data_IF_301066859041
#
_entry.id   IF_301066859041
#
_cell.length_a   1.000
_cell.length_b   1.000
_cell.length_c   1.000
_cell.angle_alpha   90.00
_cell.angle_beta   90.00
_cell.angle_gamma   90.00
#
_symmetry.space_group_name_H-M   'P 1'
#
loop_
_entity.id
_entity.type
_entity.pdbx_description
1 polymer ?
#
# COMPACT_ATOMS: atom_id res chain seq x y z
N UNK A 1 91.81 -26.15 62.14
CA UNK A 1 89.82 -26.69 62.74
C UNK A 1 89.04 -27.02 61.67
N UNK A 2 88.44 -28.05 61.60
CA UNK A 2 87.55 -28.85 60.42
C UNK A 2 86.96 -28.02 59.19
N UNK A 3 87.53 -28.74 57.94
CA UNK A 3 86.92 -30.34 57.70
C UNK A 3 86.81 -30.56 56.44
N UNK A 4 87.16 -31.74 55.46
CA UNK A 4 86.42 -32.54 54.66
C UNK A 4 85.48 -32.53 53.76
N UNK A 5 85.89 -31.80 52.22
CA UNK A 5 85.07 -33.44 51.67
C UNK A 5 83.09 -33.46 51.23
N UNK A 6 82.49 -33.37 50.16
CA UNK A 6 82.17 -34.27 49.14
C UNK A 6 81.47 -33.60 48.39
N UNK A 7 81.32 -34.46 47.24
CA UNK A 7 80.94 -34.28 45.80
C UNK A 7 79.06 -34.71 45.81
N UNK A 8 78.44 -33.59 45.64
CA UNK A 8 76.75 -34.11 44.59
C UNK A 8 76.94 -33.65 43.34
N UNK A 9 76.50 -34.18 42.14
CA UNK A 9 76.44 -33.30 40.64
C UNK A 9 74.84 -33.97 40.41
N UNK A 10 74.06 -33.26 39.78
CA UNK A 10 72.84 -33.23 39.37
C UNK A 10 72.90 -31.84 38.08
N UNK A 11 73.34 -32.39 37.31
CA UNK A 11 73.02 -32.01 35.69
C UNK A 11 71.65 -31.94 35.52
N UNK A 12 70.70 -31.10 35.28
CA UNK A 12 69.55 -30.80 34.78
C UNK A 12 69.34 -29.81 33.74
N UNK A 13 69.69 -30.06 32.15
CA UNK A 13 69.37 -29.32 31.08
C UNK A 13 67.58 -28.84 30.66
N UNK A 14 67.36 -27.89 29.89
CA UNK A 14 66.74 -27.84 29.14
C UNK A 14 65.32 -26.91 29.42
N UNK A 15 65.58 -26.14 27.97
CA UNK A 15 64.11 -25.44 27.75
C UNK A 15 62.57 -24.62 27.85
N UNK A 16 63.22 -23.42 28.12
CA UNK A 16 61.57 -22.50 27.23
C UNK A 16 60.44 -22.69 26.89
N UNK A 17 59.59 -21.56 27.17
CA UNK A 17 58.54 -21.55 26.86
C UNK A 17 58.31 -20.17 26.92
N UNK A 18 57.86 -19.27 26.18
CA UNK A 18 57.17 -18.26 26.25
C UNK A 18 55.74 -17.94 26.18
N UNK A 19 55.22 -17.13 27.09
CA UNK A 19 53.71 -17.19 27.60
C UNK A 19 53.12 -16.75 26.37
N UNK A 20 52.75 -17.07 25.19
CA UNK A 20 52.04 -16.57 24.29
C UNK A 20 50.36 -16.87 24.48
N UNK A 21 50.02 -15.92 25.38
CA UNK A 21 48.33 -16.32 25.77
C UNK A 21 47.62 -15.68 24.85
N UNK A 22 47.28 -17.13 23.64
CA UNK A 22 46.05 -16.87 22.62
C UNK A 22 45.23 -16.22 23.16
N UNK A 23 45.18 -15.01 22.32
CA UNK A 23 43.47 -14.36 22.68
C UNK A 23 42.62 -15.58 21.82
N UNK A 24 41.94 -16.62 22.14
CA UNK A 24 40.65 -17.02 21.18
C UNK A 24 40.10 -15.85 20.06
N UNK A 25 40.64 -15.98 19.15
CA UNK A 25 39.92 -15.59 18.02
C UNK A 25 38.72 -16.04 17.57
N UNK A 26 37.59 -15.85 18.67
CA UNK A 26 36.36 -16.02 18.03
C UNK A 26 36.09 -15.00 16.82
N UNK A 27 36.95 -15.74 15.57
CA UNK A 27 35.91 -15.88 14.63
C UNK A 27 34.44 -16.56 14.39
N UNK A 28 33.86 -15.51 15.40
CA UNK A 28 32.19 -15.97 15.30
C UNK A 28 31.40 -15.81 13.75
N UNK A 29 31.47 -17.46 13.35
CA UNK A 29 31.04 -17.09 11.30
C UNK A 29 29.66 -16.42 11.98
N UNK A 30 29.62 -15.46 10.24
CA UNK A 30 28.67 -14.70 10.49
C UNK A 30 27.40 -15.65 10.04
N UNK A 31 26.63 -15.15 10.82
CA UNK A 31 24.78 -15.50 11.09
C UNK A 31 24.51 -15.55 9.86
N UNK A 32 23.98 -16.31 8.95
CA UNK A 32 23.67 -16.53 7.33
C UNK A 32 22.36 -15.92 7.03
N UNK A 33 21.45 -15.09 6.09
CA UNK A 33 20.37 -14.61 5.85
C UNK A 33 20.02 -16.11 5.41
N UNK A 34 19.02 -15.97 6.23
CA UNK A 34 17.51 -17.29 5.73
C UNK A 34 16.22 -16.73 5.01
N UNK A 35 15.93 -15.89 5.66
CA UNK A 35 14.73 -15.18 4.60
C UNK A 35 15.10 -13.68 4.56
N UNK A 36 13.99 -12.42 3.97
CA UNK A 36 13.30 -11.63 3.91
C UNK A 36 12.06 -11.72 3.93
N UNK A 37 11.61 -10.71 4.83
CA UNK A 37 10.07 -10.37 4.80
C UNK A 37 10.09 -8.50 4.34
N UNK A 38 9.12 -8.23 3.97
CA UNK A 38 8.80 -7.01 3.39
C UNK A 38 7.47 -6.51 4.27
N UNK A 39 7.53 -5.20 4.88
CA UNK A 39 6.59 -4.46 5.82
C UNK A 39 6.23 -3.18 5.37
N UNK A 40 4.95 -2.88 5.06
CA UNK A 40 4.25 -1.97 4.82
C UNK A 40 3.89 -0.81 5.75
N UNK A 41 4.13 0.59 5.54
CA UNK A 41 3.38 1.34 6.62
C UNK A 41 2.01 1.08 6.50
N UNK A 42 1.47 0.70 7.39
CA UNK A 42 -0.34 0.47 7.47
C UNK A 42 -0.94 1.64 8.00
N UNK A 43 -0.03 2.96 8.32
CA UNK A 43 -1.08 4.03 8.67
C UNK A 43 -1.11 4.81 7.37
N UNK A 44 -0.21 4.76 6.41
CA UNK A 44 -0.16 4.94 4.89
C UNK A 44 -1.65 5.03 4.18
N UNK A 45 -2.13 5.71 3.46
CA UNK A 45 -3.21 5.95 2.57
C UNK A 45 -3.04 5.56 1.04
N UNK A 46 -2.01 4.42 0.94
CA UNK A 46 -1.63 3.29 0.05
C UNK A 46 -2.76 3.47 -1.22
N UNK A 47 -3.77 3.39 -0.69
CA UNK A 47 -5.12 3.18 -1.78
C UNK A 47 -5.38 3.88 -2.52
N UNK A 48 -4.74 5.28 -2.24
CA UNK A 48 -5.29 6.84 -2.51
C UNK A 48 -3.92 6.85 -3.50
N UNK A 49 -2.92 6.97 -3.14
CA UNK A 49 -1.47 7.90 -3.34
C UNK A 49 -0.61 6.78 -3.87
N UNK A 50 -0.66 5.38 -3.81
CA UNK A 50 0.31 4.47 -4.62
C UNK A 50 1.64 4.57 -3.78
N UNK A 51 2.10 5.25 -3.09
CA UNK A 51 2.97 5.66 -2.60
C UNK A 51 3.31 5.40 -0.73
N UNK A 52 4.03 4.92 -0.52
CA UNK A 52 4.38 4.87 0.97
C UNK A 52 5.76 3.89 1.30
N UNK A 53 5.98 4.26 2.52
CA UNK A 53 7.15 3.77 3.03
C UNK A 53 7.12 1.90 3.53
N UNK A 54 8.31 1.96 3.37
CA UNK A 54 8.77 0.19 3.20
C UNK A 54 9.82 -0.03 3.78
N UNK A 55 9.73 -1.22 4.92
CA UNK A 55 11.09 -1.70 5.65
C UNK A 55 10.89 -2.97 5.63
N UNK A 56 12.38 -3.64 5.57
CA UNK A 56 12.78 -5.40 5.43
C UNK A 56 13.20 -5.71 6.77
N UNK A 57 12.57 -7.21 6.91
CA UNK A 57 13.19 -7.35 8.23
C UNK A 57 13.72 -8.87 7.63
N UNK A 58 15.47 -8.68 8.05
CA UNK A 58 16.45 -10.10 7.37
C UNK A 58 16.21 -10.63 8.47
N UNK A 59 16.19 -12.36 8.73
CA UNK A 59 15.93 -13.43 9.81
C UNK A 59 17.12 -14.37 8.99
N UNK A 60 17.39 -14.48 10.03
CA UNK A 60 19.42 -15.30 9.94
C UNK A 60 18.63 -16.80 10.81
N UNK A 61 20.20 -17.57 10.53
CA UNK A 61 20.21 -18.84 10.45
C UNK A 61 20.17 -19.05 12.24
N UNK A 62 21.09 -18.20 13.06
CA UNK A 62 20.72 -18.30 14.29
C UNK A 62 19.82 -17.71 15.14
N UNK A 63 18.38 -17.91 14.14
CA UNK A 63 17.10 -16.98 14.72
C UNK A 63 17.01 -15.36 15.15
N UNK A 64 18.26 -15.06 14.85
CA UNK A 64 18.18 -13.65 15.05
C UNK A 64 17.28 -12.62 13.64
N UNK A 65 17.09 -11.28 14.19
CA UNK A 65 16.72 -10.94 13.09
C UNK A 65 17.32 -9.23 13.21
N UNK A 66 17.46 -8.84 11.92
CA UNK A 66 17.73 -7.09 11.64
C UNK A 66 16.81 -6.40 10.87
N UNK A 67 16.76 -5.37 11.08
CA UNK A 67 15.44 -4.48 10.56
C UNK A 67 16.51 -3.38 9.48
N UNK A 68 15.75 -3.00 8.14
CA UNK A 68 15.74 -1.62 7.64
C UNK A 68 15.24 -0.34 8.61
N UNK A 69 16.86 0.60 8.16
CA UNK A 69 16.48 2.00 8.50
C UNK A 69 14.58 2.58 8.86
N UNK A 70 14.21 3.41 8.59
CA UNK A 70 13.50 4.10 8.67
C UNK A 70 12.08 3.93 9.22
N UNK A 71 10.58 3.08 8.37
CA UNK A 71 10.16 2.41 8.79
C UNK A 71 10.02 1.66 10.09
N UNK A 72 11.06 0.98 9.85
CA UNK A 72 11.18 -0.56 10.81
C UNK A 72 12.44 0.15 11.87
N UNK A 73 13.07 1.61 11.67
CA UNK A 73 14.00 1.98 12.65
C UNK A 73 15.43 1.30 13.00
N UNK A 74 15.65 0.07 12.30
CA UNK A 74 16.61 -1.54 12.44
C UNK A 74 17.72 -0.42 11.85
N UNK A 75 19.06 -1.24 11.86
CA UNK A 75 20.26 -0.66 11.88
C UNK A 75 20.87 -0.74 10.16
N UNK A 76 20.28 -1.51 9.27
CA UNK A 76 20.49 -1.56 7.97
C UNK A 76 20.05 -0.39 6.99
N UNK A 77 21.14 0.37 6.47
CA UNK A 77 20.79 1.78 5.80
C UNK A 77 20.49 1.08 4.39
N UNK A 78 19.78 1.90 3.60
CA UNK A 78 19.31 2.17 2.77
C UNK A 78 20.37 2.13 1.19
N UNK A 79 21.49 2.86 1.62
CA UNK A 79 22.38 2.72 0.88
C UNK A 79 23.43 1.71 0.95
N UNK A 80 23.08 0.75 1.72
CA UNK A 80 23.83 -1.20 1.00
C UNK A 80 23.02 -1.56 0.44
N UNK A 81 22.02 -1.41 0.14
CA UNK A 81 21.26 -2.49 -0.09
C UNK A 81 20.89 -2.16 -1.61
N UNK A 82 20.45 -2.81 -2.66
CA UNK A 82 20.20 -2.67 -3.60
C UNK A 82 18.84 -3.26 -3.93
N UNK A 83 17.60 -2.53 -4.30
CA UNK A 83 16.46 -3.15 -4.19
C UNK A 83 16.06 -3.10 -5.52
N UNK A 84 15.50 -4.25 -6.71
CA UNK A 84 14.50 -3.63 -7.65
C UNK A 84 13.33 -4.74 -7.58
N UNK A 85 12.18 -3.85 -7.63
CA UNK A 85 11.01 -4.93 -8.68
C UNK A 85 10.06 -4.27 -9.67
N UNK A 86 9.58 -5.35 -10.58
CA UNK A 86 8.63 -5.19 -11.59
C UNK A 86 7.93 -4.45 -11.25
N UNK A 87 6.95 -4.12 -10.44
CA UNK A 87 6.17 -3.41 -9.95
C UNK A 87 5.90 -2.25 -9.53
N UNK A 88 6.99 -2.17 -8.62
CA UNK A 88 7.38 -0.71 -7.87
C UNK A 88 8.46 0.15 -7.90
N UNK A 89 8.83 1.46 -7.68
CA UNK A 89 10.20 2.11 -7.99
C UNK A 89 10.27 2.08 -6.59
N UNK A 90 11.69 1.91 -6.26
CA UNK A 90 12.10 1.83 -4.84
C UNK A 90 13.39 3.63 -5.06
N UNK A 91 12.90 3.79 -3.93
CA UNK A 91 13.69 5.19 -3.52
C UNK A 91 13.80 4.99 -1.92
N UNK A 92 15.24 4.80 -1.29
CA UNK A 92 15.66 5.03 0.29
C UNK A 92 14.57 4.57 0.91
N UNK A 93 13.91 3.62 1.21
CA UNK A 93 12.79 2.94 2.09
C UNK A 93 11.65 3.51 1.60
N UNK A 94 11.20 4.16 0.60
CA UNK A 94 9.80 4.39 0.00
C UNK A 94 9.57 3.71 -1.63
N UNK A 95 8.16 3.20 -1.76
CA UNK A 95 7.89 2.45 -2.90
C UNK A 95 6.76 3.35 -3.85
N UNK A 96 6.51 3.79 -4.95
CA UNK A 96 6.04 4.39 -5.92
C UNK A 96 5.62 2.75 -6.48
N UNK A 97 4.61 1.96 -6.12
CA UNK A 97 3.71 1.13 -6.72
C UNK A 97 2.71 1.29 -7.64
N UNK A 98 3.33 0.51 -9.08
CA UNK A 98 2.51 0.10 -10.39
C UNK A 98 1.09 -0.57 -10.15
N UNK A 99 0.12 0.15 -9.85
CA UNK A 99 -1.09 -0.71 -10.08
C UNK A 99 -1.05 -2.04 -11.10
N UNK A 100 -0.98 -1.39 -12.66
CA UNK A 100 -1.53 -2.25 -13.06
C UNK A 100 -0.54 -3.18 -13.58
N UNK A 101 1.10 -3.60 -13.06
CA UNK A 101 1.60 -4.32 -12.76
C UNK A 101 1.29 -5.00 -11.80
N UNK A 102 0.90 -4.42 -10.56
CA UNK A 102 0.75 -4.90 -9.40
C UNK A 102 -0.53 -5.98 -9.71
N UNK A 103 -1.56 -5.14 -10.00
CA UNK A 103 -2.99 -6.27 -10.66
C UNK A 103 -2.73 -7.71 -11.12
N UNK A 104 -1.82 -7.43 -12.20
CA UNK A 104 -1.09 -8.74 -12.87
C UNK A 104 -0.72 -9.78 -12.55
N UNK A 105 -0.11 -9.25 -11.09
CA UNK A 105 0.38 -10.26 -9.96
C UNK A 105 -0.01 -10.13 -9.34
N UNK A 106 -1.59 -10.24 -9.32
CA UNK A 106 -1.98 -10.58 -8.11
C UNK A 106 -2.47 -9.96 -6.63
N UNK A 107 -2.07 -8.61 -6.86
CA UNK A 107 -1.73 -7.50 -6.08
C UNK A 107 -0.68 -8.07 -5.24
N UNK A 108 0.52 -8.41 -6.07
CA UNK A 108 1.84 -8.49 -4.76
C UNK A 108 3.09 -7.81 -5.80
N UNK A 109 3.46 -7.20 -4.79
CA UNK A 109 4.86 -6.33 -5.90
C UNK A 109 5.99 -7.26 -4.99
N UNK A 110 6.30 -8.05 -5.76
CA UNK A 110 7.73 -8.57 -5.54
C UNK A 110 9.21 -8.00 -5.83
N UNK A 111 10.05 -8.49 -4.64
CA UNK A 111 11.08 -7.38 -4.85
C UNK A 111 12.51 -8.42 -4.46
N UNK A 112 13.51 -7.77 -5.13
CA UNK A 112 14.68 -8.72 -5.60
C UNK A 112 15.88 -7.92 -4.43
N UNK A 113 16.55 -8.40 -3.88
CA UNK A 113 17.31 -7.48 -2.87
C UNK A 113 18.65 -7.89 -2.26
N UNK A 114 19.66 -7.10 -2.68
CA UNK A 114 20.76 -7.50 -2.58
C UNK A 114 21.52 -6.45 -1.76
N UNK A 115 22.18 -7.09 -0.48
CA UNK A 115 23.23 -6.44 0.31
C UNK A 115 24.54 -5.84 0.00
N UNK A 116 25.38 -5.00 -0.42
CA UNK A 116 26.42 -4.68 -1.75
C UNK A 116 27.30 -5.49 -0.88
N UNK A 117 27.77 -6.00 0.55
CA UNK A 117 28.36 -6.89 0.68
C UNK A 117 28.36 -8.40 0.69
N UNK A 118 27.31 -8.83 0.09
CA UNK A 118 26.74 -9.95 -0.02
C UNK A 118 27.18 -10.90 -1.37
N UNK A 119 27.99 -10.46 -1.93
CA UNK A 119 28.62 -10.91 -2.48
C UNK A 119 28.01 -11.19 -3.97
N UNK A 120 26.70 -10.67 -4.20
CA UNK A 120 25.67 -11.36 -5.46
C UNK A 120 24.85 -12.07 -5.01
N UNK A 121 24.74 -12.07 -3.53
CA UNK A 121 23.43 -12.95 -2.84
C UNK A 121 22.40 -12.18 -3.34
N UNK A 122 21.21 -12.71 -4.38
CA UNK A 122 19.94 -11.93 -4.18
C UNK A 122 18.96 -13.11 -3.28
N UNK A 123 18.55 -11.97 -2.78
CA UNK A 123 17.16 -12.45 -1.67
C UNK A 123 15.89 -12.08 -2.40
N UNK A 124 14.80 -13.09 -2.25
CA UNK A 124 13.58 -12.37 -2.62
C UNK A 124 12.34 -12.51 -1.34
N UNK A 125 11.48 -11.78 -1.96
CA UNK A 125 10.38 -11.55 -1.24
C UNK A 125 9.07 -10.95 -1.66
N UNK A 126 8.03 -11.53 -1.27
CA UNK A 126 7.03 -10.44 -1.93
C UNK A 126 6.07 -9.83 -0.65
N UNK A 127 5.57 -8.73 -1.61
CA UNK A 127 4.37 -7.84 -0.25
C UNK A 127 2.99 -8.12 -1.25
N UNK A 128 1.93 -8.07 -0.38
CA UNK A 128 0.60 -7.91 -0.49
C UNK A 128 0.49 -6.67 -0.55
N UNK A 129 -0.07 -5.97 -1.22
CA UNK A 129 -0.68 -4.45 -1.12
C UNK A 129 -2.08 -4.30 -1.23
N UNK A 130 -3.16 -3.12 -0.27
CA UNK A 130 -4.52 -2.94 -1.12
C UNK A 130 -4.30 -2.82 -1.67
N UNK A 131 -5.95 -3.47 -2.28
CA UNK A 131 -6.41 -2.91 -4.08
C UNK A 131 -7.62 -3.27 -3.58
N UNK A 132 -8.61 -1.71 -4.67
CA UNK A 132 -9.62 -2.11 -4.85
C UNK A 132 -10.84 -3.12 -4.74
N UNK A 133 -11.54 -3.32 -3.82
CA UNK A 133 -12.55 -4.60 -3.99
C UNK A 133 -13.74 -4.72 -4.53
N UNK A 134 -14.37 -3.19 -4.71
CA UNK A 134 -15.78 -2.55 -5.01
C UNK A 134 -15.80 -1.33 -5.06
N UNK A 135 -16.77 -1.19 -5.25
CA UNK A 135 -17.58 0.50 -5.65
C UNK A 135 -18.75 0.32 -5.22
N UNK A 136 -19.07 1.27 -4.77
CA UNK A 136 -21.03 2.05 -4.50
C UNK A 136 -21.06 3.33 -4.64
N UNK A 137 -22.33 3.54 -4.85
CA UNK A 137 -22.94 4.67 -4.87
C UNK A 137 -23.21 4.65 -3.27
N UNK A 138 -22.67 6.46 -2.33
CA UNK A 138 -23.20 6.93 -0.96
C UNK A 138 -24.25 8.34 -1.53
N UNK A 139 -25.08 7.97 -1.51
CA UNK A 139 -26.14 8.86 -1.95
C UNK A 139 -26.71 9.68 -0.56
N UNK A 140 -26.67 11.42 -0.89
CA UNK A 140 -26.49 11.98 0.46
C UNK A 140 -28.36 12.23 0.15
N UNK A 141 -29.09 11.92 -0.25
CA UNK A 141 -30.60 11.94 -0.70
C UNK A 141 -31.25 10.67 -1.15
N UNK A 142 -32.79 10.94 -1.46
CA UNK A 142 -33.13 9.83 -2.07
C UNK A 142 -34.02 9.67 -3.21
N UNK A 143 -33.98 11.78 -3.40
CA UNK A 143 -34.39 11.54 -4.59
C UNK A 143 -33.66 13.06 -5.47
N UNK A 144 -33.39 13.25 -6.78
CA UNK A 144 -32.90 14.61 -7.61
C UNK A 144 -34.05 15.72 -7.37
N UNK A 145 -33.79 16.82 -7.04
CA UNK A 145 -34.59 18.01 -7.69
C UNK A 145 -33.79 18.65 -9.01
N UNK A 146 -35.14 19.22 -9.82
CA UNK A 146 -34.74 19.86 -10.94
C UNK A 146 -33.92 20.60 -10.77
N UNK A 147 -33.20 21.37 -11.77
CA UNK A 147 -32.11 22.16 -11.95
C UNK A 147 -31.29 22.81 -10.09
N UNK A 148 -31.34 21.73 -9.75
CA UNK A 148 -30.05 21.79 -8.56
C UNK A 148 -29.14 20.39 -9.16
N UNK A 149 -28.18 21.01 -8.77
CA UNK A 149 -26.71 20.12 -8.68
C UNK A 149 -27.01 18.78 -7.97
N UNK A 150 -26.85 17.90 -7.93
CA UNK A 150 -26.62 16.65 -7.12
C UNK A 150 -25.51 15.77 -7.15
N UNK A 151 -24.49 15.66 -6.32
CA UNK A 151 -23.20 15.39 -5.78
C UNK A 151 -23.12 13.99 -5.90
N UNK A 152 -22.76 12.90 -7.04
CA UNK A 152 -22.89 11.95 -7.10
C UNK A 152 -21.57 11.25 -6.21
N UNK A 153 -21.40 10.74 -5.22
CA UNK A 153 -20.53 9.94 -4.22
C UNK A 153 -20.84 8.80 -4.32
N UNK A 154 -19.34 8.16 -5.13
CA UNK A 154 -18.92 7.02 -5.32
C UNK A 154 -17.31 6.66 -4.53
N UNK A 155 -18.11 5.59 -3.53
CA UNK A 155 -17.08 4.99 -2.41
C UNK A 155 -16.42 3.56 -3.37
N UNK A 156 -14.99 3.59 -3.09
CA UNK A 156 -14.27 2.37 -3.09
C UNK A 156 -14.53 1.94 -2.17
N UNK A 157 -14.62 0.74 -1.89
CA UNK A 157 -14.25 -0.75 -0.70
C UNK A 157 -12.67 -1.20 -0.83
N UNK A 158 -12.24 -0.86 -0.26
CA UNK A 158 -10.65 -1.53 -0.51
C UNK A 158 -10.33 -2.59 0.32
N UNK A 159 -9.46 -4.14 -0.02
CA UNK A 159 -9.05 -5.05 0.27
C UNK A 159 -8.33 -5.20 2.08
N UNK A 160 -7.93 -3.75 2.35
CA UNK A 160 -7.65 -3.39 3.72
C UNK A 160 -9.18 -3.20 4.31
N UNK A 161 -9.85 -2.83 4.02
CA UNK A 161 -11.17 -2.93 4.91
C UNK A 161 -11.75 -1.30 4.80
N UNK A 162 -10.52 -0.44 4.16
CA UNK A 162 -10.92 0.89 4.55
C UNK A 162 -11.47 1.79 3.14
N UNK A 163 -12.38 2.46 3.42
CA UNK A 163 -13.50 2.80 2.29
C UNK A 163 -13.28 4.50 1.93
N UNK A 164 -12.67 4.93 1.09
CA UNK A 164 -12.32 6.09 0.59
C UNK A 164 -13.37 6.55 -1.20
N UNK A 165 -13.35 7.90 -0.76
CA UNK A 165 -14.61 8.56 -2.29
C UNK A 165 -13.41 8.38 -3.58
N UNK A 166 -14.14 8.00 -4.09
CA UNK A 166 -13.30 8.29 -5.49
C UNK A 166 -13.64 9.08 -6.17
N UNK A 167 -12.60 9.84 -6.96
CA UNK A 167 -12.48 10.67 -7.84
C UNK A 167 -12.97 10.95 -9.13
N UNK A 168 -13.31 11.65 -10.30
CA UNK A 168 -13.24 11.98 -11.89
C UNK A 168 -11.87 11.19 -11.68
N UNK A 169 -10.77 10.83 -11.58
CA UNK A 169 -9.41 10.65 -12.04
C UNK A 169 -9.51 9.12 -12.21
N UNK A 170 -10.16 8.39 -10.86
CA UNK A 170 -10.24 6.83 -11.06
C UNK A 170 -11.89 6.38 -11.51
N UNK A 171 -13.03 7.67 -11.81
CA UNK A 171 -14.22 6.79 -12.48
C UNK A 171 -14.87 7.53 -13.19
N UNK A 172 -15.20 7.02 -14.50
CA UNK A 172 -16.48 7.94 -15.38
C UNK A 172 -17.50 7.61 -15.10
N UNK A 173 -18.42 8.25 -15.33
CA UNK A 173 -20.20 8.33 -15.31
C UNK A 173 -21.03 8.41 -16.43
N UNK A 174 -21.36 7.00 -16.68
CA UNK A 174 -22.45 6.93 -17.94
C UNK A 174 -24.21 7.52 -17.10
N UNK A 175 -24.92 8.14 -17.77
CA UNK A 175 -26.45 8.55 -17.35
C UNK A 175 -27.75 8.76 -18.05
N UNK A 176 -28.49 8.05 -17.78
CA UNK A 176 -29.56 8.21 -19.10
C UNK A 176 -30.53 9.85 -19.19
N UNK A 177 -30.52 10.63 -18.29
CA UNK A 177 -31.09 12.26 -18.57
C UNK A 177 -30.00 13.21 -17.36
N UNK A 178 -29.96 14.13 -18.06
CA UNK A 178 -29.04 15.56 -17.33
C UNK A 178 -27.54 15.71 -17.74
N UNK A 179 -26.99 16.69 -17.09
CA UNK A 179 -25.25 16.49 -17.53
C UNK A 179 -24.58 16.44 -16.55
N UNK A 180 -23.70 15.37 -16.40
CA UNK A 180 -22.35 15.60 -15.52
C UNK A 180 -21.61 16.56 -15.85
N UNK A 181 -21.54 17.26 -14.91
CA UNK A 181 -20.08 18.78 -14.46
C UNK A 181 -19.19 17.86 -13.07
N UNK A 182 -18.35 17.24 -13.79
CA UNK A 182 -17.16 16.75 -12.33
C UNK A 182 -18.34 15.84 -12.06
N UNK A 183 -18.19 15.82 -10.75
CA UNK A 183 -19.02 15.19 -10.15
C UNK A 183 -20.66 15.33 -9.85
N UNK A 184 -21.36 16.51 -10.21
CA UNK A 184 -22.22 16.50 -10.09
C UNK A 184 -23.00 16.01 -11.49
N UNK A 185 -24.48 15.84 -10.65
CA UNK A 185 -25.85 15.49 -12.12
C UNK A 185 -26.23 16.80 -11.56
N UNK A 186 -26.83 17.22 -12.99
CA UNK A 186 -27.88 18.24 -12.82
C UNK A 186 -28.46 17.77 -13.99
N UNK A 187 -30.27 18.03 -13.56
CA UNK A 187 -31.13 17.36 -14.68
C UNK A 187 -32.08 18.55 -14.80
N UNK A 188 -31.99 18.83 -16.15
CA UNK A 188 -32.77 20.17 -16.24
C UNK A 188 -34.32 20.63 -16.18
N UNK A 189 -34.62 21.17 -15.46
CA UNK A 189 -35.97 21.74 -15.26
C UNK A 189 -37.00 21.28 -16.27
N UNK A 190 -36.50 21.80 -17.48
CA UNK A 190 -37.48 21.48 -19.24
C UNK A 190 -37.53 20.00 -19.09
N UNK A 191 -37.18 18.83 -18.15
CA UNK A 191 -37.46 17.68 -18.36
C UNK A 191 -38.04 16.65 -17.41
N UNK A 192 -39.10 17.42 -17.15
CA UNK A 192 -39.89 17.37 -15.66
C UNK A 192 -40.80 15.76 -16.08
N UNK A 193 -40.62 15.24 -17.17
CA UNK A 193 -41.69 14.08 -17.12
C UNK A 193 -40.53 12.57 -17.10
N UNK A 194 -38.59 13.30 -17.03
CA UNK A 194 -37.77 12.07 -15.92
C UNK A 194 -38.65 11.95 -14.66
N UNK A 195 -38.66 10.53 -14.61
CA UNK A 195 -39.02 10.25 -13.05
C UNK A 195 -38.06 9.57 -12.46
N UNK A 196 -36.49 8.85 -13.13
CA UNK A 196 -35.73 8.28 -12.47
C UNK A 196 -34.58 8.97 -13.63
N UNK A 197 -33.33 8.63 -12.87
CA UNK A 197 -31.94 8.98 -13.82
C UNK A 197 -30.86 7.86 -13.23
N UNK A 198 -30.97 6.74 -14.37
CA UNK A 198 -30.14 5.98 -14.02
C UNK A 198 -28.68 6.45 -14.18
N UNK A 199 -27.60 6.32 -13.85
CA UNK A 199 -26.77 6.98 -13.34
C UNK A 199 -25.62 5.59 -13.19
N UNK A 200 -24.44 5.35 -13.99
CA UNK A 200 -23.78 3.97 -13.93
C UNK A 200 -22.14 4.55 -13.64
N UNK A 201 -21.55 4.33 -12.89
CA UNK A 201 -19.82 4.62 -12.56
C UNK A 201 -19.13 2.94 -12.68
N UNK A 202 -18.04 3.92 -13.62
CA UNK A 202 -17.24 2.51 -14.05
C UNK A 202 -15.95 2.90 -13.25
N UNK A 203 -14.66 1.90 -12.99
CA UNK A 203 -13.41 2.36 -12.98
C UNK A 203 -13.08 2.53 -14.09
N UNK A 204 -12.06 3.82 -14.32
CA UNK A 204 -10.96 3.68 -15.48
C UNK A 204 -9.86 2.69 -15.37
N UNK A 205 -9.77 2.71 -14.76
CA UNK A 205 -9.02 1.18 -14.72
C UNK A 205 -8.74 -0.20 -14.36
N UNK A 206 -10.24 -0.44 -14.69
CA UNK A 206 -11.06 -1.51 -14.44
C UNK A 206 -12.32 -1.52 -15.18
N UNK A 207 -12.40 -1.89 -16.02
CA UNK A 207 -14.04 -1.84 -16.88
C UNK A 207 -14.94 -2.25 -16.92
N UNK A 208 -14.67 -3.43 -16.33
CA UNK A 208 -15.41 -4.36 -16.00
C UNK A 208 -15.70 -4.33 -14.57
N UNK A 209 -15.50 -3.44 -13.57
CA UNK A 209 -15.73 -2.83 -12.36
C UNK A 209 -16.67 -1.96 -12.82
N UNK A 210 -17.77 -2.03 -12.44
CA UNK A 210 -19.28 -0.89 -12.80
C UNK A 210 -20.41 -1.06 -11.77
N UNK A 211 -20.58 0.01 -11.08
CA UNK A 211 -22.15 -0.05 -11.00
C UNK A 211 -23.22 1.07 -11.07
N UNK A 212 -24.24 0.49 -11.26
CA UNK A 212 -25.54 1.58 -11.27
C UNK A 212 -26.18 1.87 -10.26
N UNK A 213 -26.78 2.67 -10.58
CA UNK A 213 -28.18 3.23 -9.38
C UNK A 213 -29.27 4.01 -9.92
N UNK A 214 -30.00 3.68 -9.85
CA UNK A 214 -31.82 4.35 -10.44
C UNK A 214 -31.97 5.58 -9.43
N UNK A 215 -31.95 7.22 -9.69
CA UNK A 215 -31.92 7.77 -8.41
C UNK A 215 -33.30 8.32 -9.07
N UNK A 216 -34.10 8.37 -7.94
CA UNK A 216 -35.68 9.18 -8.47
C UNK A 216 -35.89 10.41 -8.72
N UNK A 217 -36.47 11.41 -9.57
CA UNK A 217 -36.53 12.49 -9.45
C UNK A 217 -37.54 13.07 -8.86
N UNK A 218 -37.74 14.02 -7.84
CA UNK A 218 -38.83 14.67 -7.31
C UNK A 218 -39.50 14.96 -8.31
N UNK A 219 -41.30 14.79 -8.12
CA UNK A 219 -41.74 16.11 -9.26
C UNK A 219 -42.36 17.11 -8.04
N UNK A 220 -42.71 17.87 -8.50
CA UNK A 220 -43.30 19.11 -8.02
C UNK A 220 -45.04 18.49 -8.05
N UNK A 221 -45.86 18.53 -7.55
CA UNK A 221 -47.53 18.92 -7.71
C UNK A 221 -47.79 19.14 -8.44
N UNK A 222 -48.14 18.58 -9.66
CA UNK A 222 -48.95 18.61 -11.16
C UNK A 222 -50.09 19.60 -10.86
N UNK A 223 -49.89 20.52 -10.67
CA UNK A 223 -50.99 21.61 -10.78
C UNK A 223 -51.51 21.76 -12.06
N UNK A 224 -53.02 20.55 -11.54
CA UNK A 224 -53.76 20.98 -12.41
C UNK A 224 -55.14 22.12 -12.36
N UNK A 225 -54.34 23.11 -11.85
CA UNK A 225 -55.58 24.40 -12.30
C UNK A 225 -55.50 25.31 -13.12
N UNK A 226 -55.87 25.11 -14.30
CA UNK A 226 -56.09 25.74 -15.13
C UNK A 226 -57.00 25.69 -15.88
N UNK A 227 -58.22 25.23 -15.36
CA UNK A 227 -59.46 25.45 -15.95
C UNK A 227 -60.08 26.68 -15.76
N UNK A 228 -59.66 27.84 -16.32
CA UNK A 228 -60.25 29.06 -16.24
C UNK A 228 -61.78 28.46 -16.90
N UNK A 229 -62.74 28.36 -15.86
CA UNK A 229 -64.22 28.50 -15.55
C UNK A 229 -64.78 29.72 -16.84
N UNK A 230 -65.80 29.60 -17.75
CA UNK A 230 -65.48 31.11 -18.30
C UNK A 230 -66.99 31.77 -17.51
N UNK A 231 -67.84 31.29 -17.30
CA UNK A 231 -68.87 31.71 -16.26
C UNK A 231 -68.50 32.54 -15.04
N UNK A 232 -67.49 33.19 -14.78
CA UNK A 232 -67.50 34.27 -13.66
C UNK A 232 -67.15 35.60 -14.27
N UNK A 233 -68.48 35.87 -14.91
CA UNK A 233 -68.95 37.70 -15.62
C UNK A 233 -70.28 37.91 -14.91
N UNK A 234 -70.67 38.76 -14.02
CA UNK A 234 -71.62 39.62 -13.91
C UNK A 234 -71.41 40.65 -12.68
#
# INVERSE_FOLDING_TARGET
MLGYINKQLIIICLLSAGMLICWPNHLAAQAKVLSIEAVLDKEAVVELYDQTSIGFIFHYDDGSCVKTEGLLKGPIRWKHLSVSSPQARFKNGVILINREASRANHHQVHFDIEAKDAKGKVLACDLAIPYLDSIRFNHYTDSLKLGIRYYLNVEGIFSSGKIFPLDTNRVRFEKSAGKIIGHDLLVDPMLSEVKFVKVRATLKSDPQMSILSDIPVKQGPMDTTTVKDPFRGR
#
